data_IF_878707984263
#
_entry.id   IF_878707984263
#
_cell.length_a   1.000
_cell.length_b   1.000
_cell.length_c   1.000
_cell.angle_alpha   90.00
_cell.angle_beta   90.00
_cell.angle_gamma   90.00
#
_symmetry.space_group_name_H-M   'P 1'
#
loop_
_entity.id
_entity.type
_entity.pdbx_description
1 polymer ?
#
# COMPACT_ATOMS: atom_id res chain seq x y z
N UNK A 1 8.96 -21.39 2.56
CA UNK A 1 7.52 -21.13 3.85
C UNK A 1 8.09 -19.93 4.72
N UNK A 2 7.02 -18.92 4.42
CA UNK A 2 7.58 -17.47 5.84
C UNK A 2 6.84 -17.90 7.11
N UNK A 3 7.69 -18.50 7.57
CA UNK A 3 6.77 -18.51 9.13
C UNK A 3 7.42 -17.49 9.72
N UNK A 4 7.12 -16.67 10.43
CA UNK A 4 7.07 -15.30 11.30
C UNK A 4 5.82 -14.84 11.87
N UNK A 5 5.48 -14.57 13.24
CA UNK A 5 4.68 -14.15 13.89
C UNK A 5 4.76 -12.48 13.16
N UNK A 6 3.25 -12.27 13.06
CA UNK A 6 2.71 -10.86 12.15
C UNK A 6 3.37 -9.64 12.50
N UNK A 7 4.41 -9.16 11.04
CA UNK A 7 5.68 -8.22 11.58
C UNK A 7 4.89 -7.07 11.99
N UNK A 8 3.50 -6.51 11.83
CA UNK A 8 3.10 -5.69 12.37
C UNK A 8 1.82 -5.49 12.77
N UNK A 9 1.27 -4.49 14.03
CA UNK A 9 -0.44 -4.64 14.24
C UNK A 9 -0.96 -4.60 13.36
N UNK A 10 -2.47 -5.94 12.95
CA UNK A 10 -3.10 -5.67 11.99
C UNK A 10 -4.67 -5.67 12.85
N UNK A 11 -5.44 -4.36 12.66
CA UNK A 11 -6.47 -4.59 12.65
C UNK A 11 -7.97 -5.03 11.91
N UNK A 12 -8.67 -6.23 11.94
CA UNK A 12 -9.48 -6.59 10.72
C UNK A 12 -10.70 -6.10 10.70
N UNK A 13 -11.35 -5.94 9.34
CA UNK A 13 -12.79 -5.18 9.98
C UNK A 13 -13.31 -6.44 10.21
N UNK A 14 -14.71 -6.32 10.75
CA UNK A 14 -15.99 -7.44 11.13
C UNK A 14 -16.22 -7.69 10.14
N UNK A 15 -16.85 -6.64 9.36
CA UNK A 15 -18.02 -7.53 7.96
C UNK A 15 -16.93 -6.53 7.09
N UNK A 16 -16.91 -7.72 5.90
CA UNK A 16 -16.16 -7.50 4.50
C UNK A 16 -17.03 -7.09 3.81
N UNK A 17 -16.76 -6.05 3.17
CA UNK A 17 -17.31 -5.35 1.49
C UNK A 17 -17.21 -6.45 0.50
N UNK A 18 -16.48 -7.37 0.26
CA UNK A 18 -16.15 -8.30 -1.29
C UNK A 18 -17.81 -8.81 -1.38
N UNK A 19 -18.18 -9.35 -0.38
CA UNK A 19 -19.89 -9.45 -0.80
C UNK A 19 -20.69 -8.01 -1.66
N UNK A 20 -20.30 -7.34 -1.44
CA UNK A 20 -21.23 -6.40 -2.14
C UNK A 20 -20.74 -5.69 -3.59
N UNK A 21 -19.53 -6.43 -3.58
CA UNK A 21 -18.84 -6.17 -4.99
C UNK A 21 -19.64 -7.35 -6.19
N UNK A 22 -19.80 -6.43 -7.36
CA UNK A 22 -20.11 -7.26 -8.43
C UNK A 22 -18.91 -7.19 -9.39
N UNK A 23 -18.07 -8.46 -9.12
CA UNK A 23 -16.62 -8.72 -9.75
C UNK A 23 -17.11 -9.02 -11.21
N UNK A 24 -18.09 -9.32 -11.56
CA UNK A 24 -18.47 -9.64 -13.34
C UNK A 24 -18.29 -8.16 -13.90
N UNK A 25 -18.36 -6.90 -13.15
CA UNK A 25 -18.09 -5.31 -13.53
C UNK A 25 -17.55 -4.63 -13.03
N UNK A 26 -16.52 -4.65 -12.73
CA UNK A 26 -15.07 -4.52 -12.03
C UNK A 26 -14.63 -2.96 -12.70
N UNK A 27 -14.70 -1.77 -13.20
CA UNK A 27 -14.07 -0.36 -13.81
C UNK A 27 -12.73 -0.63 -12.81
N UNK A 28 -11.35 -0.51 -13.46
CA UNK A 28 -10.71 0.11 -12.65
C UNK A 28 -10.58 1.60 -11.91
N UNK A 29 -9.68 0.82 -10.71
CA UNK A 29 -9.24 1.93 -9.45
C UNK A 29 -10.93 2.04 -8.76
N UNK A 30 -12.13 1.35 -8.95
CA UNK A 30 -13.20 2.17 -8.15
C UNK A 30 -13.58 1.34 -6.79
N UNK A 31 -13.15 -0.07 -7.12
CA UNK A 31 -13.12 -0.85 -5.83
C UNK A 31 -12.30 -1.02 -5.10
N UNK A 32 -11.69 -0.95 -3.65
CA UNK A 32 -10.45 -1.34 -2.63
C UNK A 32 -11.12 -2.26 -1.63
N UNK A 33 -9.95 -3.13 -1.33
CA UNK A 33 -9.93 -4.40 -0.45
C UNK A 33 -10.84 -3.74 0.94
N UNK A 34 -10.37 -4.42 1.86
CA UNK A 34 -10.68 -4.31 2.73
C UNK A 34 -10.04 -3.73 4.05
N UNK A 35 -8.27 -3.47 3.73
CA UNK A 35 -7.66 -2.93 4.65
C UNK A 35 -6.61 -2.19 4.04
N UNK A 36 -6.15 -1.37 4.69
CA UNK A 36 -4.75 -0.76 3.73
C UNK A 36 -3.43 -1.07 4.93
N UNK A 37 -2.53 -0.71 4.02
CA UNK A 37 -1.11 -0.40 4.80
C UNK A 37 -1.05 0.96 5.31
N UNK A 38 -0.46 1.61 6.46
CA UNK A 38 0.32 2.75 6.70
C UNK A 38 1.42 2.93 7.37
N UNK A 39 2.31 3.86 7.22
CA UNK A 39 3.70 3.69 8.08
C UNK A 39 4.02 4.81 7.63
N UNK A 40 4.43 6.05 8.75
CA UNK A 40 4.82 7.31 9.34
C UNK A 40 6.06 7.35 9.19
N UNK A 41 6.74 8.45 8.53
CA UNK A 41 7.96 8.69 8.42
C UNK A 41 8.27 10.13 9.44
N UNK A 42 8.79 10.02 10.94
CA UNK A 42 8.88 11.17 11.74
C UNK A 42 10.41 10.97 12.58
N UNK A 43 11.02 12.15 12.66
CA UNK A 43 11.94 12.59 13.41
C UNK A 43 13.45 11.55 12.74
N UNK A 44 13.54 11.00 11.63
CA UNK A 44 14.72 10.68 10.79
C UNK A 44 14.26 9.64 11.11
N UNK A 45 12.81 8.82 11.66
CA UNK A 45 12.94 7.22 11.61
C UNK A 45 11.56 6.94 10.55
N UNK A 46 11.45 5.98 10.02
CA UNK A 46 10.38 5.36 10.10
C UNK A 46 9.85 4.44 10.72
N UNK A 47 8.38 4.68 11.41
CA UNK A 47 7.67 3.84 12.23
C UNK A 47 7.40 2.36 11.68
N UNK A 48 7.27 1.55 12.71
CA UNK A 48 6.91 0.12 12.36
C UNK A 48 5.77 0.29 11.11
N UNK A 49 4.77 0.70 11.47
CA UNK A 49 3.20 1.20 10.27
C UNK A 49 2.52 -0.20 11.03
N UNK A 50 1.18 0.03 10.41
CA UNK A 50 0.33 -0.59 10.29
C UNK A 50 -0.59 -1.52 9.64
N UNK A 51 -1.24 -2.13 9.62
CA UNK A 51 -2.58 -2.64 8.82
C UNK A 51 -4.00 -2.15 9.42
N UNK A 52 -4.81 -1.47 8.66
CA UNK A 52 -5.86 -1.34 9.42
C UNK A 52 -7.24 -1.21 8.48
N UNK A 53 -8.25 -1.05 8.75
CA UNK A 53 -9.21 -0.42 7.83
C UNK A 53 -9.21 0.15 7.06
N UNK A 54 -9.40 -0.11 5.14
CA UNK A 54 -9.37 0.94 4.41
C UNK A 54 -10.09 2.07 4.87
N UNK A 55 -9.22 3.19 4.79
CA UNK A 55 -10.41 4.23 5.19
C UNK A 55 -9.85 5.94 4.22
N UNK A 56 -10.28 7.14 5.11
CA UNK A 56 -9.79 8.63 4.89
C UNK A 56 -8.53 8.74 5.51
N UNK A 57 -7.50 9.34 4.86
CA UNK A 57 -6.50 9.52 5.79
C UNK A 57 -6.54 11.17 6.15
N UNK A 58 -6.27 11.21 7.61
CA UNK A 58 -6.21 12.96 7.88
C UNK A 58 -5.07 13.55 7.75
N UNK A 59 -5.22 14.53 7.32
CA UNK A 59 -4.10 15.48 6.55
C UNK A 59 -3.90 16.67 7.18
N UNK A 60 -3.23 17.57 7.52
CA UNK A 60 -3.36 19.07 7.69
C UNK A 60 -3.21 19.98 6.52
N UNK A 61 -4.11 20.49 6.20
CA UNK A 61 -4.27 21.56 4.72
C UNK A 61 -3.38 21.92 4.45
N UNK A 62 -2.50 22.42 4.98
CA UNK A 62 -0.93 22.92 4.50
C UNK A 62 -0.20 22.17 4.51
N UNK A 63 -0.22 20.54 4.56
CA UNK A 63 0.67 19.77 4.08
C UNK A 63 1.51 19.84 2.64
N UNK A 64 2.60 19.39 2.95
CA UNK A 64 3.24 20.04 1.27
C UNK A 64 2.85 18.93 -0.05
N UNK A 65 2.10 17.97 0.44
CA UNK A 65 1.91 17.00 -0.56
C UNK A 65 0.46 17.40 -0.91
N UNK A 66 -0.08 18.45 -0.27
CA UNK A 66 -1.14 19.63 -1.02
C UNK A 66 -0.64 21.02 -1.91
N UNK A 67 0.16 21.52 -1.10
CA UNK A 67 0.60 22.70 -1.29
C UNK A 67 1.82 22.69 -2.34
N UNK A 68 2.75 21.84 -2.51
CA UNK A 68 3.73 21.51 -3.34
C UNK A 68 3.52 20.38 -4.34
N UNK A 69 2.95 19.20 -4.11
CA UNK A 69 2.73 17.87 -4.94
C UNK A 69 3.78 17.10 -4.46
N UNK A 70 4.46 16.97 -3.41
CA UNK A 70 5.43 16.56 -2.65
C UNK A 70 4.84 15.07 -2.36
N UNK A 71 4.78 14.00 -3.42
CA UNK A 71 4.05 13.13 -3.79
C UNK A 71 4.76 12.13 -4.34
N UNK A 72 4.81 10.53 -4.37
CA UNK A 72 4.67 10.05 -5.16
C UNK A 72 3.85 8.62 -5.14
N UNK A 73 3.86 7.40 -6.13
CA UNK A 73 2.70 6.53 -6.40
C UNK A 73 3.81 5.80 -6.83
N UNK A 74 3.19 4.46 -6.66
CA UNK A 74 3.91 3.04 -7.64
C UNK A 74 2.14 2.14 -8.16
N UNK A 75 2.32 1.12 -8.64
CA UNK A 75 1.54 0.59 -9.47
C UNK A 75 1.69 -0.92 -9.91
N UNK A 76 1.15 -1.89 -9.40
CA UNK A 76 1.80 -3.13 -9.47
C UNK A 76 0.84 -4.12 -9.28
N UNK A 77 1.36 -5.40 -9.78
CA UNK A 77 -0.27 -6.56 -9.65
C UNK A 77 -0.03 -7.66 -8.82
N UNK A 78 -0.83 -7.97 -7.82
CA UNK A 78 -0.68 -9.59 -7.18
C UNK A 78 -1.55 -10.35 -7.92
N UNK A 79 -1.13 -11.57 -8.21
CA UNK A 79 -2.04 -12.92 -9.07
C UNK A 79 -2.16 -13.15 -8.23
N UNK A 80 -3.47 -14.38 -8.54
CA UNK A 80 -3.82 -15.85 -7.57
C UNK A 80 -3.11 -16.77 -8.69
N UNK A 81 -2.11 -17.67 -7.95
CA UNK A 81 -1.21 -18.52 -9.46
C UNK A 81 -2.18 -19.63 -9.25
N UNK A 82 -1.65 -20.64 -10.22
CA UNK A 82 -3.32 -22.09 -10.17
C UNK A 82 -2.82 -22.66 -8.90
N UNK A 83 -1.49 -22.71 -8.44
CA UNK A 83 -1.16 -23.84 -6.94
C UNK A 83 -1.93 -22.87 -6.06
N UNK A 84 -2.78 -21.72 -5.70
CA UNK A 84 -4.15 -21.19 -4.79
C UNK A 84 -2.72 -19.82 -4.28
N UNK A 85 -1.42 -20.15 -4.08
CA UNK A 85 -0.36 -18.73 -3.77
C UNK A 85 -0.48 -17.73 -4.66
N UNK A 86 -0.46 -16.57 -3.84
CA UNK A 86 0.21 -15.04 -4.13
C UNK A 86 1.23 -14.89 -4.60
N UNK A 87 1.68 -14.74 -6.09
CA UNK A 87 2.84 -13.66 -6.53
C UNK A 87 2.29 -12.74 -7.04
N UNK A 88 3.77 -11.72 -6.96
CA UNK A 88 3.74 -10.26 -7.21
C UNK A 88 4.80 -10.10 -8.25
N UNK A 89 5.07 -9.39 -9.34
CA UNK A 89 5.77 -9.67 -10.58
C UNK A 89 6.75 -8.25 -10.05
N UNK A 90 7.85 -8.68 -9.91
CA UNK A 90 9.28 -7.97 -9.70
C UNK A 90 8.90 -6.92 -8.87
N UNK A 91 8.33 -7.06 -7.81
CA UNK A 91 8.14 -6.14 -7.02
C UNK A 91 9.31 -4.92 -6.26
N UNK A 92 10.57 -5.53 -6.14
CA UNK A 92 11.92 -4.86 -6.31
C UNK A 92 11.89 -3.74 -7.26
N UNK A 93 11.68 -4.15 -8.18
CA UNK A 93 11.76 -2.70 -9.40
C UNK A 93 11.37 -1.87 -9.28
N UNK A 94 9.62 -1.88 -8.48
CA UNK A 94 8.85 -1.15 -8.12
C UNK A 94 9.06 -0.18 -6.71
N UNK A 95 9.74 -1.12 -5.56
CA UNK A 95 10.19 -0.31 -4.65
C UNK A 95 11.69 0.62 -5.21
N UNK A 96 12.46 0.18 -6.28
CA UNK A 96 13.56 1.04 -6.66
C UNK A 96 12.78 2.18 -7.72
N UNK A 97 12.06 2.45 -8.14
CA UNK A 97 11.63 3.17 -8.97
C UNK A 97 10.71 4.67 -7.87
N UNK A 98 9.99 3.81 -6.58
CA UNK A 98 9.44 4.77 -5.75
C UNK A 98 10.50 5.66 -5.02
N UNK A 99 11.60 4.84 -4.33
CA UNK A 99 12.87 5.04 -3.69
C UNK A 99 13.49 6.13 -4.83
N UNK A 100 13.47 6.11 -6.10
CA UNK A 100 14.18 7.05 -6.99
C UNK A 100 13.37 8.51 -7.49
N UNK A 101 11.79 8.05 -7.37
CA UNK A 101 10.90 9.12 -6.64
C UNK A 101 11.65 9.94 -5.49
N UNK A 102 11.52 9.21 -4.31
CA UNK A 102 11.70 10.37 -3.36
C UNK A 102 13.18 10.16 -2.89
N UNK A 103 14.20 10.43 -3.83
CA UNK A 103 14.84 11.18 -4.08
C UNK A 103 14.93 12.41 -4.21
N UNK A 104 14.89 12.16 -5.91
CA UNK A 104 13.98 12.92 -6.74
C UNK A 104 13.23 14.36 -6.02
N UNK A 105 12.44 13.85 -4.81
CA UNK A 105 11.44 14.88 -4.30
C UNK A 105 11.84 15.03 -2.86
N UNK A 106 13.30 14.95 -2.68
CA UNK A 106 13.98 14.98 -1.10
C UNK A 106 13.30 14.11 0.03
N UNK A 107 12.27 13.21 -0.23
CA UNK A 107 11.54 12.20 0.74
C UNK A 107 12.57 11.10 1.14
N UNK A 108 12.13 10.51 2.09
CA UNK A 108 13.12 9.91 3.05
C UNK A 108 12.98 8.34 2.05
N UNK A 109 13.83 7.27 1.80
CA UNK A 109 13.81 6.05 1.04
C UNK A 109 12.91 5.13 1.85
N UNK A 110 12.57 4.41 1.51
CA UNK A 110 11.55 3.50 2.21
C UNK A 110 12.79 1.78 2.04
N UNK A 111 12.41 1.34 3.70
CA UNK A 111 13.18 0.63 3.82
C UNK A 111 13.22 -0.70 3.41
N UNK A 112 13.96 -1.64 2.77
CA UNK A 112 13.22 -2.94 2.00
C UNK A 112 12.11 -4.09 2.93
N UNK A 113 12.62 -4.29 3.98
CA UNK A 113 12.15 -4.87 4.76
C UNK A 113 10.54 -3.90 5.06
N UNK A 114 10.17 -3.33 5.35
CA UNK A 114 8.86 -2.38 5.22
C UNK A 114 8.18 -2.42 4.14
N UNK A 115 9.23 -2.24 2.95
CA UNK A 115 8.03 -2.30 2.06
C UNK A 115 7.93 -3.81 1.27
N UNK A 116 8.14 -4.78 1.42
CA UNK A 116 8.20 -6.15 1.20
C UNK A 116 7.48 -7.18 2.55
N UNK A 117 7.68 -6.89 3.44
CA UNK A 117 6.62 -6.91 4.56
C UNK A 117 5.56 -6.13 4.74
N UNK A 118 5.22 -4.71 4.35
CA UNK A 118 4.10 -4.15 4.65
C UNK A 118 3.12 -5.30 2.96
N UNK A 119 3.48 -4.91 1.54
CA UNK A 119 2.97 -5.70 0.86
C UNK A 119 2.30 -7.77 1.36
N UNK A 120 3.48 -8.13 1.96
CA UNK A 120 3.22 -9.66 2.26
C UNK A 120 2.21 -9.73 3.12
N UNK A 121 2.23 -8.80 4.18
CA UNK A 121 1.21 -8.84 5.06
C UNK A 121 -0.34 -8.50 4.76
N UNK A 122 0.34 -7.52 3.92
CA UNK A 122 -1.29 -6.61 3.33
C UNK A 122 -2.16 -7.97 2.80
N UNK A 123 -0.77 -8.67 1.58
CA UNK A 123 -1.83 -9.43 0.92
C UNK A 123 -2.43 -10.64 1.54
N UNK A 124 -1.97 -10.82 2.61
CA UNK A 124 -2.15 -11.93 3.51
C UNK A 124 -3.77 -11.84 4.51
N UNK A 125 -3.34 -10.40 4.43
CA UNK A 125 -4.86 -10.03 5.55
C UNK A 125 -6.29 -10.00 4.27
N UNK A 126 -5.60 -9.70 3.17
CA UNK A 126 -6.86 -9.08 2.16
C UNK A 126 -6.68 -10.44 1.04
N UNK A 127 -6.46 -11.61 1.26
CA UNK A 127 -6.50 -13.19 0.18
C UNK A 127 -7.99 -13.35 -0.23
N UNK A 128 -8.94 -12.89 0.13
CA UNK A 128 -10.29 -13.53 -0.12
C UNK A 128 -10.43 -12.48 -1.37
N UNK A 129 -9.40 -10.99 -1.31
CA UNK A 129 -10.12 -10.36 -2.52
C UNK A 129 -9.28 -10.22 -3.50
N UNK A 130 -8.70 -11.68 -3.69
CA UNK A 130 -7.61 -11.57 -5.15
C UNK A 130 -8.19 -12.76 -5.88
N UNK A 131 -8.47 -11.84 -7.08
CA UNK A 131 -9.69 -12.80 -8.23
C UNK A 131 -8.65 -13.96 -8.32
N UNK A 132 -9.27 -14.73 -9.17
CA UNK A 132 -8.85 -16.16 -9.36
C UNK A 132 -8.38 -15.80 -10.46
N UNK A 133 -7.49 -17.05 -10.92
CA UNK A 133 -6.18 -16.94 -11.75
C UNK A 133 -6.78 -16.15 -13.14
N UNK A 134 -7.75 -16.95 -13.58
CA UNK A 134 -8.36 -16.37 -14.90
C UNK A 134 -9.44 -15.41 -14.99
N UNK A 135 -9.62 -14.54 -13.85
CA UNK A 135 -10.96 -13.40 -13.54
C UNK A 135 -9.65 -12.07 -13.78
N UNK A 136 -8.49 -12.20 -13.18
CA UNK A 136 -7.66 -10.98 -13.40
C UNK A 136 -6.64 -10.71 -12.26
N UNK A 137 -6.44 -9.70 -11.16
CA UNK A 137 -5.63 -9.18 -10.26
C UNK A 137 -5.83 -8.49 -9.67
N UNK A 138 -5.54 -8.22 -8.19
CA UNK A 138 -5.75 -7.65 -7.33
C UNK A 138 -4.72 -6.40 -7.72
N UNK A 139 -4.53 -4.85 -7.91
CA UNK A 139 -4.44 -3.81 -8.16
C UNK A 139 -3.16 -2.99 -6.62
N UNK A 140 -1.99 -3.29 -6.62
CA UNK A 140 -2.01 -2.65 -5.89
C UNK A 140 -1.05 -1.07 -5.70
N UNK A 141 -1.11 -0.42 -4.83
CA UNK A 141 -1.22 1.18 -5.15
C UNK A 141 -0.27 2.09 -4.13
N UNK A 142 1.09 2.00 -3.86
CA UNK A 142 1.76 2.35 -2.44
C UNK A 142 1.48 3.92 -2.81
N UNK A 143 1.11 4.46 -2.30
CA UNK A 143 0.98 6.35 -2.13
C UNK A 143 1.97 6.92 -1.27
N UNK A 144 2.66 7.35 -1.33
CA UNK A 144 3.59 8.12 -0.64
C UNK A 144 3.74 9.51 -0.97
N UNK A 145 3.75 10.24 0.08
CA UNK A 145 3.56 11.97 0.12
C UNK A 145 3.93 12.66 1.88
N UNK A 146 4.63 13.79 1.25
CA UNK A 146 4.91 14.95 2.68
C UNK A 146 3.73 15.60 2.93
N UNK A 147 3.72 14.97 4.74
CA UNK A 147 2.46 15.11 5.63
C UNK A 147 2.82 16.65 6.59
N UNK A 148 3.94 17.06 6.22
CA UNK A 148 4.67 18.14 7.09
C UNK A 148 3.64 19.63 6.78
N UNK A 149 3.08 20.04 8.11
CA UNK A 149 2.42 21.17 8.20
C UNK A 149 3.19 22.56 7.62
N UNK A 150 3.28 22.80 6.96
CA UNK A 150 4.03 23.97 6.56
C UNK A 150 3.66 24.87 4.94
N UNK A 151 3.92 25.92 5.00
CA UNK A 151 3.68 26.79 3.82
C UNK A 151 4.87 27.45 2.84
N UNK A 152 6.27 26.92 3.40
CA UNK A 152 7.12 27.20 3.40
C UNK A 152 8.00 25.81 2.01
N UNK A 153 8.37 26.40 1.16
CA UNK A 153 9.22 25.31 -0.02
C UNK A 153 10.24 24.72 0.43
N UNK A 154 11.04 25.16 1.32
CA UNK A 154 12.56 25.28 2.03
C UNK A 154 12.30 23.58 2.76
#
# INVERSE_FOLDING_TARGET
MVQGTSAFPITRVQDSRRESVDFDNLPFGTVWSDHMFVADYTDGAWSRGEIRPYGPIEIHPSAKALQYAVSGFEGFKAHKMPTGECAVFRPDMNRSRLNRTAQRLMMPEIPEELFFDAISELLKADNDWLPNADQGALYIRPSYFGTTPTLTVA
#
